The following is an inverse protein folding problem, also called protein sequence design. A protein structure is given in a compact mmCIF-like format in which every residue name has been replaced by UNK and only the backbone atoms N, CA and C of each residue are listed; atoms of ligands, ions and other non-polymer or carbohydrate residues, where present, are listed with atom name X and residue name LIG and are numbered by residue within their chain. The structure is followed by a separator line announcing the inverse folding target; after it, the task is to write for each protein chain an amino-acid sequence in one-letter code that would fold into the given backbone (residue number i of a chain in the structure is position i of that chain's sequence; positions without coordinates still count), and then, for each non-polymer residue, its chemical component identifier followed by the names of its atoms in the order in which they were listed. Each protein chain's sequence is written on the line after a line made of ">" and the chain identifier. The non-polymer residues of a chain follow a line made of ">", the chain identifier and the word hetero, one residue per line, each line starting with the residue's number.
data_IF_434127092367
#
_entry.id   IF_434127092367
#
_cell.length_a   1.000
_cell.length_b   1.000
_cell.length_c   1.000
_cell.angle_alpha   90.00
_cell.angle_beta   90.00
_cell.angle_gamma   90.00
#
_symmetry.space_group_name_H-M   'P 1'
#
loop_
_entity.id
_entity.type
_entity.pdbx_description
1 polymer ?
#
# COMPACT_ATOMS: atom_id res chain seq x y z
N UNK A 1 -14.41 45.32 -21.75
CA UNK A 1 -14.06 46.46 -20.94
C UNK A 1 -12.33 45.60 -21.19
N UNK A 2 -11.93 44.92 -22.48
CA UNK A 2 -10.52 44.30 -21.84
C UNK A 2 -10.01 44.73 -22.07
N UNK A 3 -8.10 44.92 -21.19
CA UNK A 3 -7.45 45.38 -21.27
C UNK A 3 -7.34 47.43 -21.32
N UNK A 4 -7.87 47.92 -20.27
CA UNK A 4 -9.02 49.04 -20.72
C UNK A 4 -8.30 49.81 -18.97
N UNK A 5 -7.16 49.35 -18.02
CA UNK A 5 -7.11 49.69 -16.78
C UNK A 5 -8.02 50.04 -15.77
N UNK A 6 -9.20 49.63 -15.97
CA UNK A 6 -10.75 49.99 -15.22
C UNK A 6 -10.69 49.16 -14.05
N UNK A 7 -10.94 49.77 -12.65
CA UNK A 7 -10.60 49.49 -11.47
C UNK A 7 -12.05 49.76 -11.35
N UNK A 8 -12.92 50.52 -11.33
CA UNK A 8 -14.17 50.47 -10.63
C UNK A 8 -15.44 50.22 -11.71
N UNK A 9 -16.31 48.95 -11.31
CA UNK A 9 -17.58 48.43 -11.39
C UNK A 9 -18.47 49.14 -11.10
N UNK A 10 -18.65 49.81 -10.38
CA UNK A 10 -19.68 50.85 -10.05
C UNK A 10 -20.86 51.36 -10.90
N UNK A 11 -20.46 51.53 -12.11
CA UNK A 11 -20.81 51.81 -13.61
C UNK A 11 -21.69 50.82 -14.09
N UNK A 12 -21.88 49.92 -13.59
CA UNK A 12 -22.23 48.31 -14.45
C UNK A 12 -23.52 47.95 -13.19
N UNK A 13 -23.41 48.47 -11.98
CA UNK A 13 -24.28 47.99 -11.06
C UNK A 13 -25.80 47.68 -11.03
N UNK A 14 -26.21 48.65 -11.95
CA UNK A 14 -27.73 48.52 -12.22
C UNK A 14 -28.03 48.05 -13.55
N UNK A 15 -27.08 47.12 -14.27
CA UNK A 15 -26.61 46.55 -15.18
C UNK A 15 -27.51 45.30 -15.82
N UNK A 16 -29.06 45.58 -14.85
CA UNK A 16 -29.51 43.59 -14.37
C UNK A 16 -30.32 42.83 -15.49
N UNK A 17 -29.90 43.52 -16.79
CA UNK A 17 -30.12 42.53 -17.88
C UNK A 17 -29.00 42.08 -18.80
N UNK A 18 -27.92 42.58 -18.31
CA UNK A 18 -26.21 42.03 -18.85
C UNK A 18 -25.77 40.40 -18.24
N UNK A 19 -26.26 40.23 -19.77
CA UNK A 19 -25.68 39.00 -19.92
C UNK A 19 -24.21 38.16 -20.25
N UNK A 20 -23.85 39.26 -20.50
CA UNK A 20 -21.85 38.79 -21.30
C UNK A 20 -21.36 40.41 -20.28
N UNK A 21 -20.22 39.75 -19.59
CA UNK A 21 -19.39 40.67 -19.03
C UNK A 21 -17.92 39.80 -19.29
N UNK A 22 -16.54 40.50 -20.26
CA UNK A 22 -15.40 40.78 -20.71
C UNK A 22 -14.57 41.24 -19.81
N UNK A 23 -14.20 41.22 -18.41
CA UNK A 23 -13.42 42.34 -18.07
C UNK A 23 -11.74 41.99 -17.55
N UNK A 24 -11.10 40.98 -18.69
CA UNK A 24 -9.98 40.48 -18.71
C UNK A 24 -8.53 41.18 -18.64
N UNK A 25 -7.93 41.46 -17.67
CA UNK A 25 -6.72 42.08 -18.16
C UNK A 25 -6.95 43.47 -17.40
N UNK A 26 -7.76 43.79 -16.18
CA UNK A 26 -7.87 45.42 -15.84
C UNK A 26 -7.22 45.52 -14.48
N UNK A 27 -7.50 46.42 -13.27
CA UNK A 27 -6.80 46.62 -12.01
C UNK A 27 -8.42 46.48 -11.28
N UNK A 28 -8.64 45.59 -11.76
CA UNK A 28 -10.23 45.17 -10.76
C UNK A 28 -9.63 44.76 -9.13
N UNK A 29 -10.13 45.18 -8.04
CA UNK A 29 -9.96 44.36 -6.76
C UNK A 29 -11.37 44.57 -5.83
N UNK A 30 -12.46 44.72 -6.44
CA UNK A 30 -13.81 44.32 -6.12
C UNK A 30 -14.78 43.72 -6.96
N UNK A 31 -15.33 42.79 -6.20
CA UNK A 31 -16.70 42.30 -7.47
C UNK A 31 -17.91 43.01 -6.61
N UNK A 32 -18.15 43.67 -5.75
CA UNK A 32 -19.25 43.52 -5.14
C UNK A 32 -20.70 44.60 -5.73
N UNK A 33 -19.73 45.35 -6.92
CA UNK A 33 -20.88 45.81 -7.92
C UNK A 33 -21.43 44.51 -8.75
N UNK A 34 -20.83 43.72 -9.37
CA UNK A 34 -21.63 42.63 -9.35
C UNK A 34 -22.70 41.61 -9.42
N UNK A 35 -22.69 42.06 -7.74
CA UNK A 35 -23.22 41.54 -6.59
C UNK A 35 -24.77 40.85 -7.18
N UNK A 36 -25.35 41.76 -7.75
CA UNK A 36 -27.00 41.77 -8.54
C UNK A 36 -27.03 41.69 -9.79
N UNK A 37 -26.05 41.38 -10.71
CA UNK A 37 -25.87 41.07 -11.89
C UNK A 37 -26.88 39.56 -12.50
N UNK A 38 -27.74 39.27 -11.83
CA UNK A 38 -28.24 37.97 -12.00
C UNK A 38 -28.37 37.41 -13.43
N UNK A 39 -28.37 37.88 -13.96
CA UNK A 39 -28.55 37.61 -15.56
C UNK A 39 -27.90 37.06 -16.18
N UNK A 40 -26.49 37.35 -15.70
CA UNK A 40 -25.22 36.98 -16.43
C UNK A 40 -25.11 35.32 -16.50
N UNK A 41 -25.05 35.39 -18.30
CA UNK A 41 -24.10 33.71 -18.67
C UNK A 41 -22.77 33.57 -18.85
N UNK A 42 -21.92 34.84 -18.84
CA UNK A 42 -20.66 34.86 -19.19
C UNK A 42 -20.04 35.62 -18.36
N UNK A 43 -18.95 35.54 -17.76
CA UNK A 43 -18.01 36.35 -17.40
C UNK A 43 -16.81 35.97 -17.12
N UNK A 44 -15.73 36.99 -17.70
CA UNK A 44 -14.32 36.77 -17.85
C UNK A 44 -13.77 37.73 -16.53
N UNK A 45 -13.02 37.71 -15.62
CA UNK A 45 -12.39 38.82 -14.61
C UNK A 45 -10.95 38.06 -14.71
N UNK A 46 -10.38 37.36 -15.88
CA UNK A 46 -9.15 36.78 -15.54
C UNK A 46 -8.05 38.17 -15.44
N UNK A 47 -6.42 37.81 -14.76
CA UNK A 47 -5.87 38.23 -14.74
C UNK A 47 -5.86 39.93 -13.78
N UNK A 48 -6.94 39.83 -12.87
CA UNK A 48 -7.35 41.38 -12.22
C UNK A 48 -6.63 40.93 -10.15
N UNK A 49 -6.13 42.07 -10.02
CA UNK A 49 -5.57 41.82 -8.41
C UNK A 49 -6.82 42.00 -7.73
N UNK A 50 -7.46 40.90 -7.82
CA UNK A 50 -8.53 40.51 -6.92
C UNK A 50 -8.23 41.12 -5.43
N UNK A 51 -8.72 41.48 -4.52
CA UNK A 51 -8.45 41.82 -3.29
C UNK A 51 -8.73 40.19 -2.50
N UNK A 52 -7.61 39.44 -1.71
CA UNK A 52 -8.35 38.58 -0.81
C UNK A 52 -8.43 37.22 -1.64
N UNK A 53 -8.51 37.82 -3.34
CA UNK A 53 -9.45 36.44 -4.21
C UNK A 53 -10.84 36.30 -3.89
N UNK A 54 -11.28 37.54 -3.40
CA UNK A 54 -12.86 37.42 -3.06
C UNK A 54 -13.97 37.21 -3.85
N UNK A 55 -14.11 35.83 -4.09
CA UNK A 55 -15.49 35.99 -5.14
C UNK A 55 -16.90 35.64 -4.70
N UNK A 56 -17.40 36.01 -3.18
CA UNK A 56 -18.52 35.71 -2.47
C UNK A 56 -19.89 36.80 -3.26
N UNK A 57 -19.49 37.93 -3.92
CA UNK A 57 -20.02 38.34 -4.33
C UNK A 57 -21.13 37.73 -6.02
N UNK A 58 -20.11 36.53 -6.61
CA UNK A 58 -20.59 36.07 -7.38
C UNK A 58 -21.62 35.01 -7.24
N UNK A 59 -21.95 34.74 -5.89
CA UNK A 59 -22.74 33.59 -5.43
C UNK A 59 -24.03 33.53 -5.79
N UNK A 60 -24.92 34.24 -6.04
CA UNK A 60 -25.83 34.71 -6.90
C UNK A 60 -26.33 34.74 -8.26
N UNK A 61 -25.21 34.66 -9.38
CA UNK A 61 -25.24 34.84 -10.55
C UNK A 61 -25.84 33.16 -10.97
N UNK A 62 -26.43 32.92 -10.49
CA UNK A 62 -26.74 31.12 -11.16
C UNK A 62 -27.02 30.77 -12.34
N UNK A 63 -27.22 31.96 -13.15
CA UNK A 63 -27.25 31.48 -14.23
C UNK A 63 -25.83 31.25 -15.53
N UNK A 64 -24.95 31.71 -14.54
CA UNK A 64 -23.83 31.68 -15.16
C UNK A 64 -23.40 30.66 -16.18
N UNK A 65 -22.74 30.39 -17.15
CA UNK A 65 -22.61 29.33 -17.84
C UNK A 65 -21.16 29.62 -18.36
N UNK A 66 -20.48 30.04 -18.36
CA UNK A 66 -19.10 30.34 -18.70
C UNK A 66 -18.06 31.26 -17.33
N UNK A 67 -17.73 30.67 -16.63
CA UNK A 67 -16.65 31.84 -15.90
C UNK A 67 -15.38 31.40 -16.01
N UNK A 68 -14.67 32.19 -16.00
CA UNK A 68 -13.37 32.70 -15.93
C UNK A 68 -12.82 33.65 -15.07
N UNK A 69 -11.58 32.82 -13.85
CA UNK A 69 -11.47 33.02 -12.98
C UNK A 69 -9.72 33.17 -12.64
N UNK A 70 -9.18 32.65 -13.42
CA UNK A 70 -7.43 32.85 -13.58
C UNK A 70 -6.50 34.12 -12.82
N UNK A 71 -5.63 33.27 -12.45
CA UNK A 71 -4.30 34.65 -11.54
C UNK A 71 -5.39 35.49 -10.54
N UNK A 72 -6.57 34.85 -9.85
CA UNK A 72 -7.06 35.73 -9.08
C UNK A 72 -6.79 35.61 -7.47
N UNK A 73 -5.63 34.88 -6.96
CA UNK A 73 -5.06 34.35 -5.48
C UNK A 73 -6.91 33.62 -5.14
N UNK A 74 -7.87 32.58 -6.01
CA UNK A 74 -8.64 32.63 -5.43
C UNK A 74 -8.13 31.40 -3.96
N UNK A 75 -8.77 31.00 -2.93
CA UNK A 75 -8.43 29.72 -2.21
C UNK A 75 -10.03 29.35 -1.74
N UNK A 76 -11.08 29.82 -1.37
CA UNK A 76 -12.63 29.46 -1.30
C UNK A 76 -12.88 29.58 -2.22
N UNK A 77 -13.82 28.30 -2.83
CA UNK A 77 -14.48 27.93 -3.88
C UNK A 77 -16.18 27.92 -3.56
N UNK A 78 -16.46 28.38 -1.86
CA UNK A 78 -17.74 27.64 -1.68
C UNK A 78 -18.41 29.14 -2.27
N UNK A 79 -18.76 30.18 -2.73
CA UNK A 79 -19.66 30.58 -3.47
C UNK A 79 -20.08 30.02 -5.10
N UNK A 80 -19.39 28.99 -5.07
CA UNK A 80 -19.69 28.48 -6.44
C UNK A 80 -20.81 27.38 -6.71
N UNK A 81 -20.95 27.25 -4.89
CA UNK A 81 -22.01 26.43 -5.11
C UNK A 81 -23.13 26.13 -5.67
N UNK A 82 -24.16 27.09 -5.83
CA UNK A 82 -25.07 27.19 -6.23
C UNK A 82 -25.30 27.28 -8.24
N UNK A 83 -24.23 27.47 -8.31
CA UNK A 83 -23.84 28.00 -10.19
C UNK A 83 -23.97 26.47 -10.89
N UNK A 84 -25.18 26.36 -10.57
CA UNK A 84 -25.72 24.45 -11.11
C UNK A 84 -25.59 24.86 -12.83
N UNK A 85 -25.88 25.97 -13.39
CA UNK A 85 -25.29 26.16 -15.05
C UNK A 85 -24.17 25.92 -15.46
N UNK A 86 -23.13 26.18 -14.88
CA UNK A 86 -21.91 25.97 -15.15
C UNK A 86 -21.41 25.16 -16.04
N UNK A 87 -20.90 25.41 -17.32
CA UNK A 87 -20.75 24.56 -18.23
C UNK A 87 -18.97 24.36 -18.71
N UNK A 88 -18.72 25.90 -18.24
CA UNK A 88 -16.80 26.09 -18.30
C UNK A 88 -16.11 27.17 -17.31
N UNK A 89 -15.65 26.43 -16.38
CA UNK A 89 -14.39 26.75 -15.34
C UNK A 89 -13.14 27.61 -15.25
N UNK A 90 -12.84 28.48 -15.77
CA UNK A 90 -11.15 28.21 -15.23
C UNK A 90 -10.77 29.06 -14.08
N UNK A 91 -9.95 28.26 -13.27
CA UNK A 91 -9.42 28.68 -11.82
C UNK A 91 -8.02 28.87 -12.06
N UNK A 92 -7.36 28.23 -13.38
CA UNK A 92 -5.40 28.07 -13.22
C UNK A 92 -5.47 29.45 -12.66
N UNK A 93 -4.02 28.95 -12.12
CA UNK A 93 -2.85 30.18 -11.71
C UNK A 93 -3.64 30.89 -10.57
N UNK A 94 -4.05 30.37 -9.33
CA UNK A 94 -4.73 30.37 -8.17
C UNK A 94 -4.21 29.70 -7.09
N UNK A 95 -4.77 29.62 -5.62
CA UNK A 95 -4.24 29.47 -4.79
C UNK A 95 -4.68 27.96 -4.31
N UNK A 96 -5.74 27.51 -4.71
CA UNK A 96 -6.72 26.60 -4.03
C UNK A 96 -6.42 25.16 -3.62
N UNK A 97 -6.88 24.89 -2.83
CA UNK A 97 -6.82 23.39 -1.87
C UNK A 97 -7.67 22.84 -1.84
N UNK A 98 -8.32 22.79 -1.44
CA UNK A 98 -9.68 22.53 -1.86
C UNK A 98 -11.07 22.50 -2.75
N UNK A 99 -11.09 21.46 -3.54
CA UNK A 99 -12.07 21.18 -4.21
C UNK A 99 -13.33 20.52 -4.42
N UNK A 100 -13.39 20.67 -2.98
CA UNK A 100 -15.00 20.03 -2.44
C UNK A 100 -16.42 20.90 -3.29
N UNK A 101 -16.08 22.18 -2.94
CA UNK A 101 -17.48 22.99 -3.79
C UNK A 101 -17.49 22.20 -5.34
N UNK A 102 -16.93 21.52 -5.93
CA UNK A 102 -17.17 21.12 -7.26
C UNK A 102 -17.99 20.21 -7.54
N UNK A 103 -17.39 19.32 -6.56
CA UNK A 103 -18.88 18.06 -6.92
C UNK A 103 -20.32 18.72 -6.62
N UNK A 104 -20.25 19.62 -6.25
CA UNK A 104 -21.99 20.43 -6.34
C UNK A 104 -21.99 21.14 -7.92
N UNK A 105 -21.01 20.76 -8.84
CA UNK A 105 -21.53 21.83 -10.05
C UNK A 105 -22.35 20.04 -11.07
N UNK A 106 -22.88 20.26 -11.06
CA UNK A 106 -23.01 18.81 -12.16
C UNK A 106 -23.46 18.89 -13.64
N UNK A 107 -23.15 20.27 -14.57
CA UNK A 107 -23.43 19.98 -15.76
C UNK A 107 -21.86 20.88 -16.37
N UNK A 108 -20.67 20.78 -15.15
CA UNK A 108 -19.17 21.10 -15.70
C UNK A 108 -18.82 19.97 -17.31
N UNK A 109 -18.45 20.91 -18.18
CA UNK A 109 -18.11 20.03 -19.32
C UNK A 109 -16.65 20.36 -19.34
N UNK A 110 -15.97 21.52 -19.46
CA UNK A 110 -14.66 21.61 -19.31
C UNK A 110 -14.04 22.16 -17.50
N UNK A 111 -12.87 21.97 -17.33
CA UNK A 111 -12.61 22.55 -15.90
C UNK A 111 -11.15 22.62 -15.78
N UNK A 112 -10.28 23.79 -15.70
CA UNK A 112 -9.24 23.70 -15.95
C UNK A 112 -8.95 24.30 -14.31
N UNK A 113 -7.90 23.66 -13.95
CA UNK A 113 -7.56 23.65 -12.16
C UNK A 113 -5.74 23.64 -12.04
N UNK A 114 -5.48 24.33 -13.73
CA UNK A 114 -3.95 24.00 -13.70
C UNK A 114 -2.97 24.83 -12.49
N UNK A 115 -1.96 24.58 -11.80
CA UNK A 115 -1.27 25.68 -10.99
C UNK A 115 -1.73 26.14 -10.16
N UNK A 116 -2.12 25.24 -9.58
CA UNK A 116 -2.58 25.07 -7.89
C UNK A 116 -1.94 24.85 -6.90
N UNK A 117 -2.82 24.62 -5.41
CA UNK A 117 -2.20 23.61 -4.43
C UNK A 117 -3.17 22.80 -4.13
N UNK A 118 -3.22 21.85 -5.11
CA UNK A 118 -4.54 20.73 -5.13
C UNK A 118 -4.01 19.60 -4.97
N UNK A 119 -3.93 19.02 -3.54
CA UNK A 119 -3.50 17.45 -3.82
C UNK A 119 -4.62 16.55 -3.35
N UNK A 120 -5.55 16.52 -3.05
CA UNK A 120 -6.68 15.45 -3.24
C UNK A 120 -7.82 15.59 -4.61
N UNK A 121 -7.72 15.22 -5.17
CA UNK A 121 -8.92 14.98 -6.65
C UNK A 121 -10.53 14.28 -6.44
N UNK A 122 -10.40 13.26 -5.16
CA UNK A 122 -11.60 12.93 -4.93
C UNK A 122 -13.07 13.20 -5.50
N UNK A 123 -13.37 14.71 -4.98
CA UNK A 123 -14.48 15.65 -5.20
C UNK A 123 -14.75 15.41 -6.77
N UNK A 124 -13.36 15.26 -7.74
CA UNK A 124 -13.70 15.37 -9.29
C UNK A 124 -14.39 14.05 -9.91
N UNK A 125 -14.45 12.75 -9.18
CA UNK A 125 -14.83 11.83 -9.08
C UNK A 125 -16.01 11.66 -8.52
N UNK A 126 -16.47 12.17 -7.50
CA UNK A 126 -18.05 12.37 -7.27
C UNK A 126 -18.72 13.22 -7.96
N UNK A 127 -17.85 14.07 -8.34
CA UNK A 127 -18.80 15.72 -9.52
C UNK A 127 -18.93 15.28 -10.90
N UNK A 128 -19.92 16.09 -11.55
CA UNK A 128 -20.88 16.08 -12.63
C UNK A 128 -19.45 16.82 -13.69
N UNK A 129 -18.01 16.50 -13.76
CA UNK A 129 -17.33 17.22 -14.43
C UNK A 129 -17.65 15.99 -15.85
N UNK A 130 -17.69 16.37 -17.38
CA UNK A 130 -18.57 15.43 -18.08
C UNK A 130 -17.33 15.24 -19.35
N UNK A 131 -16.50 15.39 -19.63
CA UNK A 131 -15.03 16.03 -20.36
C UNK A 131 -13.87 16.54 -20.21
N UNK A 132 -13.57 17.85 -20.14
CA UNK A 132 -12.25 18.04 -19.82
C UNK A 132 -11.76 18.14 -18.50
N UNK A 133 -10.28 17.73 -17.96
CA UNK A 133 -9.83 18.63 -16.65
C UNK A 133 -8.69 18.50 -16.95
N UNK A 134 -8.11 19.73 -16.66
CA UNK A 134 -6.52 20.39 -16.24
C UNK A 134 -6.10 20.36 -15.03
N UNK A 135 -5.36 19.89 -14.28
CA UNK A 135 -4.82 19.37 -12.72
C UNK A 135 -3.22 19.71 -13.25
N UNK A 136 -2.70 20.18 -14.20
CA UNK A 136 -0.92 20.15 -14.37
C UNK A 136 -0.72 21.36 -13.08
N UNK A 137 0.43 21.29 -12.54
CA UNK A 137 1.24 21.97 -11.95
C UNK A 137 0.24 22.08 -10.52
N UNK A 138 -0.15 20.81 -10.11
CA UNK A 138 -0.65 21.04 -9.12
C UNK A 138 0.17 19.34 -8.28
N UNK A 139 0.59 20.28 -6.63
CA UNK A 139 1.18 18.55 -6.08
C UNK A 139 -0.03 17.67 -5.33
N UNK A 140 -0.52 16.92 -6.34
CA UNK A 140 -1.37 15.86 -6.44
C UNK A 140 -0.04 14.51 -5.50
N UNK A 141 -1.28 14.36 -4.66
CA UNK A 141 -1.08 13.16 -3.51
C UNK A 141 -1.11 11.66 -4.68
N UNK A 142 -0.38 10.43 -3.76
CA UNK A 142 -0.36 9.48 -4.69
C UNK A 142 -1.86 8.34 -4.62
N UNK A 143 -3.04 8.88 -4.12
CA UNK A 143 -4.13 8.54 -4.20
C UNK A 143 -4.83 9.00 -5.18
N UNK A 144 -4.22 10.05 -5.55
CA UNK A 144 -5.19 11.12 -6.94
C UNK A 144 -4.79 10.11 -8.20
N UNK A 145 -2.81 9.95 -7.80
CA UNK A 145 -2.08 9.32 -9.19
C UNK A 145 -2.89 7.63 -9.30
N UNK A 146 -2.73 6.92 -8.00
CA UNK A 146 -3.22 5.32 -8.33
C UNK A 146 -4.32 5.18 -8.46
N UNK A 147 -5.51 5.98 -7.63
CA UNK A 147 -7.20 5.36 -8.04
C UNK A 147 -7.67 6.43 -8.81
N UNK A 148 -7.61 7.73 -8.66
CA UNK A 148 -8.67 8.98 -8.96
C UNK A 148 -8.52 9.11 -10.89
N UNK A 149 -7.22 9.29 -11.38
CA UNK A 149 -6.53 9.65 -12.21
C UNK A 149 -7.24 8.58 -13.45
N UNK A 150 -6.74 7.28 -12.83
CA UNK A 150 -6.83 6.21 -13.78
C UNK A 150 -8.62 6.19 -13.75
N UNK A 151 -9.62 6.17 -12.56
CA UNK A 151 -10.67 5.62 -12.79
C UNK A 151 -11.62 7.17 -13.36
N UNK A 152 -10.87 8.36 -13.42
CA UNK A 152 -11.46 9.33 -14.36
C UNK A 152 -10.97 8.91 -15.98
N UNK A 153 -9.68 8.60 -16.25
CA UNK A 153 -9.60 8.01 -17.64
C UNK A 153 -10.19 7.26 -18.01
N UNK A 154 -10.62 5.98 -17.54
CA UNK A 154 -11.39 5.05 -17.35
C UNK A 154 -12.83 5.19 -17.83
N UNK A 155 -13.07 6.17 -17.20
CA UNK A 155 -14.82 6.85 -17.64
C UNK A 155 -14.67 7.64 -18.81
N UNK A 156 -13.85 7.77 -19.48
CA UNK A 156 -13.70 8.55 -20.83
C UNK A 156 -13.28 10.00 -20.50
N UNK A 157 -12.88 10.37 -19.85
CA UNK A 157 -12.36 12.01 -19.83
C UNK A 157 -10.99 12.31 -20.56
N UNK A 158 -10.74 13.62 -20.81
CA UNK A 158 -9.55 13.78 -21.22
C UNK A 158 -8.82 15.07 -19.92
N UNK A 159 -7.96 14.01 -19.16
CA UNK A 159 -7.55 14.51 -17.67
C UNK A 159 -6.13 14.82 -18.18
N UNK A 160 -5.15 16.11 -17.90
CA UNK A 160 -4.40 16.54 -18.61
C UNK A 160 -3.52 16.78 -16.65
N UNK A 161 -2.16 16.21 -16.59
CA UNK A 161 -1.96 16.17 -15.05
C UNK A 161 -0.55 16.26 -16.09
N UNK A 162 0.44 16.45 -14.64
CA UNK A 162 1.94 15.50 -14.77
C UNK A 162 2.56 14.85 -14.20
N UNK A 163 3.12 14.17 -15.50
CA UNK A 163 3.27 12.64 -15.39
C UNK A 163 4.92 12.55 -14.66
N UNK A 164 5.72 13.91 -14.48
CA UNK A 164 6.88 13.40 -13.68
C UNK A 164 6.95 13.59 -12.38
N UNK A 165 6.12 14.16 -11.53
CA UNK A 165 5.90 14.33 -10.03
C UNK A 165 5.40 13.18 -9.30
N UNK A 166 5.98 11.73 -10.19
CA UNK A 166 6.31 10.05 -9.32
C UNK A 166 7.79 10.37 -8.56
N UNK A 167 8.09 11.48 -7.69
CA UNK A 167 8.97 10.78 -6.77
C UNK A 167 8.39 10.62 -5.09
N UNK A 168 6.78 9.77 -6.08
CA UNK A 168 6.13 8.87 -5.03
C UNK A 168 6.81 7.49 -4.98
N UNK A 169 7.76 7.37 -3.82
CA UNK A 169 7.83 6.68 -2.73
C UNK A 169 7.08 6.57 -2.08
N UNK A 170 6.00 5.47 -1.77
CA UNK A 170 4.78 5.68 -1.00
C UNK A 170 4.11 4.40 -1.02
N UNK A 171 2.91 3.73 -0.72
CA UNK A 171 2.46 2.98 0.06
C UNK A 171 1.20 3.63 -0.16
N UNK A 172 -0.36 2.25 -0.82
CA UNK A 172 -1.61 2.51 -0.73
C UNK A 172 -2.45 1.75 -0.54
N UNK A 173 -3.54 1.86 0.78
CA UNK A 173 -4.07 0.21 0.43
C UNK A 173 -5.57 1.20 0.95
N UNK A 174 -6.63 -0.07 0.89
CA UNK A 174 -7.78 0.26 0.98
C UNK A 174 -8.25 -0.74 2.20
N UNK A 175 -9.45 -0.03 2.87
CA UNK A 175 -9.47 -0.52 3.70
C UNK A 175 -11.57 -0.76 3.46
N UNK A 176 -12.01 -2.02 3.52
CA UNK A 176 -13.53 -2.83 3.29
C UNK A 176 -14.10 -2.65 4.43
N UNK A 177 -15.44 -2.75 4.80
CA UNK A 177 -16.18 -3.12 5.50
C UNK A 177 -16.53 -4.41 6.14
N UNK A 178 -17.52 -4.41 6.48
CA UNK A 178 -17.85 -6.20 6.75
C UNK A 178 -18.59 -6.83 5.65
N UNK A 179 -19.48 -5.91 4.75
CA UNK A 179 -19.88 -6.13 3.43
C UNK A 179 -19.35 -6.03 2.68
N UNK A 180 -17.77 -5.65 2.23
CA UNK A 180 -16.86 -5.45 1.01
C UNK A 180 -17.63 -4.31 0.71
N UNK A 181 -17.82 -3.36 1.06
CA UNK A 181 -18.49 -1.92 0.68
C UNK A 181 -17.04 -1.16 1.56
N UNK A 182 -16.16 0.22 0.76
CA UNK A 182 -15.33 0.90 1.21
C UNK A 182 -15.65 1.06 2.89
N UNK A 183 -14.63 1.43 3.09
CA UNK A 183 -14.57 1.99 5.25
C UNK A 183 -14.13 3.20 5.07
N UNK A 184 -15.07 4.46 5.17
CA UNK A 184 -14.20 5.61 5.38
C UNK A 184 -13.80 6.01 7.01
N UNK A 185 -13.54 6.76 7.33
CA UNK A 185 -13.03 7.01 8.39
C UNK A 185 -12.05 6.40 9.40
N UNK A 186 -11.63 5.64 8.98
CA UNK A 186 -10.79 4.33 9.58
C UNK A 186 -8.91 5.12 10.15
N UNK A 187 -8.92 5.52 11.23
CA UNK A 187 -7.22 5.83 10.79
C UNK A 187 -6.67 4.91 11.04
N UNK A 188 -5.36 5.17 10.06
CA UNK A 188 -4.18 4.45 9.89
C UNK A 188 -2.88 5.05 10.46
N UNK A 189 -2.34 3.94 10.89
CA UNK A 189 -1.19 4.41 11.54
C UNK A 189 -0.10 3.68 10.64
N UNK A 190 1.46 4.43 10.36
CA UNK A 190 2.51 4.04 9.14
C UNK A 190 3.24 3.46 10.78
N UNK A 191 3.82 2.60 11.33
CA UNK A 191 4.96 2.60 12.25
C UNK A 191 6.35 1.80 11.48
N UNK A 192 7.37 2.53 11.47
CA UNK A 192 8.76 1.78 11.59
C UNK A 192 9.02 0.79 12.43
N UNK A 193 9.17 -0.42 12.02
CA UNK A 193 10.64 -0.78 12.84
C UNK A 193 11.55 -1.13 12.33
N UNK A 194 11.80 -1.31 14.22
CA UNK A 194 13.82 -0.75 14.00
C UNK A 194 14.08 -1.96 14.94
N UNK A 195 15.71 -2.50 15.40
CA UNK A 195 15.48 -3.87 15.99
C UNK A 195 16.10 -3.21 17.34
N UNK A 196 15.14 -3.54 18.50
CA UNK A 196 15.18 -2.96 20.00
C UNK A 196 13.62 -2.16 20.30
N UNK A 197 12.82 -2.22 19.18
CA UNK A 197 11.94 -0.92 19.26
C UNK A 197 10.37 -1.90 19.75
N UNK A 198 9.94 -1.70 21.11
CA UNK A 198 8.51 -2.72 20.91
C UNK A 198 7.43 -1.71 20.17
N UNK A 199 6.72 -2.63 19.05
CA UNK A 199 5.61 -2.15 18.38
C UNK A 199 5.75 -0.44 17.40
N UNK A 200 6.94 -0.59 17.28
CA UNK A 200 7.50 0.50 15.97
C UNK A 200 7.17 1.46 16.19
N UNK A 201 7.73 2.79 15.50
CA UNK A 201 7.91 4.28 15.99
C UNK A 201 7.20 4.52 14.81
N UNK A 202 5.72 5.21 15.46
CA UNK A 202 4.60 6.44 14.39
C UNK A 202 5.57 6.94 13.85
N UNK A 203 5.40 6.67 12.49
CA UNK A 203 6.20 7.93 11.83
C UNK A 203 5.29 8.97 11.43
N UNK A 204 3.99 8.06 10.56
CA UNK A 204 2.65 9.05 10.52
C UNK A 204 1.24 8.30 10.45
N UNK A 205 0.32 9.49 10.08
CA UNK A 205 -0.88 8.51 10.56
C UNK A 205 -1.89 8.97 9.59
N UNK A 206 -2.78 8.23 9.03
CA UNK A 206 -3.79 9.13 7.75
C UNK A 206 -5.23 8.53 8.24
N UNK A 207 -6.23 9.05 7.75
CA UNK A 207 -7.80 8.30 7.51
C UNK A 207 -8.35 8.31 6.27
N UNK A 208 -8.80 7.12 6.08
CA UNK A 208 -9.47 6.35 4.68
C UNK A 208 -10.22 7.78 4.33
N UNK A 209 -10.47 7.92 3.35
CA UNK A 209 -11.47 8.29 2.51
C UNK A 209 -12.91 8.05 2.35
N UNK A 210 -13.90 8.50 1.22
CA UNK A 210 -15.04 7.49 1.09
C UNK A 210 -15.07 6.74 0.51
N UNK A 211 -14.09 6.11 0.02
CA UNK A 211 -13.64 4.91 -0.94
C UNK A 211 -12.72 4.00 -0.08
N UNK A 212 -12.55 4.18 1.05
CA UNK A 212 -11.68 3.64 2.28
C UNK A 212 -10.12 3.39 2.10
N UNK A 213 -10.17 4.04 1.22
CA UNK A 213 -8.46 4.04 0.58
C UNK A 213 -7.69 5.16 1.56
N UNK A 214 -5.82 4.33 1.66
CA UNK A 214 -5.31 5.54 2.63
C UNK A 214 -3.74 5.51 1.96
N UNK A 215 -3.10 6.57 1.90
CA UNK A 215 -1.61 6.84 1.38
C UNK A 215 -0.85 6.87 2.39
N UNK A 216 0.29 6.54 2.37
CA UNK A 216 1.63 7.43 2.99
C UNK A 216 2.51 7.57 1.98
N UNK A 217 3.34 8.54 2.18
CA UNK A 217 4.40 9.10 1.25
C UNK A 217 5.40 8.63 2.55
N UNK A 218 6.40 7.28 2.04
CA UNK A 218 7.58 6.52 2.74
C UNK A 218 8.92 7.02 2.39
N UNK A 219 9.78 7.76 3.44
CA UNK A 219 10.58 8.61 3.58
C UNK A 219 11.95 7.83 3.38
N UNK A 220 12.25 6.69 3.96
CA UNK A 220 13.20 6.02 3.96
C UNK A 220 12.58 4.08 3.83
N UNK A 221 13.48 3.44 3.59
CA UNK A 221 13.31 1.77 3.08
C UNK A 221 13.30 1.36 4.50
N UNK A 222 12.51 0.19 4.63
CA UNK A 222 12.89 -0.93 5.87
C UNK A 222 11.61 -1.35 6.01
N UNK A 223 11.21 -2.04 7.03
CA UNK A 223 9.73 -2.52 7.84
C UNK A 223 8.90 -1.92 8.40
N UNK A 224 7.71 -1.67 7.99
CA UNK A 224 6.78 -1.30 8.48
C UNK A 224 5.93 -1.91 8.99
N UNK A 225 4.52 -1.30 10.21
CA UNK A 225 3.51 -1.90 10.68
C UNK A 225 2.83 -1.09 9.98
N UNK A 226 1.24 -1.43 9.19
CA UNK A 226 0.27 -0.83 9.01
C UNK A 226 -0.75 -0.94 10.33
N UNK A 227 -1.45 -0.29 10.86
CA UNK A 227 -1.96 -0.24 11.91
C UNK A 227 -3.26 0.09 12.11
N UNK A 228 -4.90 0.00 11.42
CA UNK A 228 -5.63 0.29 11.31
C UNK A 228 -6.61 0.56 12.33
N UNK A 229 -7.26 1.35 12.78
CA UNK A 229 -7.66 1.75 14.23
C UNK A 229 -9.54 2.25 13.52
N UNK A 230 -10.34 1.79 14.17
CA UNK A 230 -11.55 2.31 14.05
C UNK A 230 -12.40 1.86 15.34
N UNK A 231 -13.14 2.26 15.97
CA UNK A 231 -13.74 1.57 17.39
C UNK A 231 -14.80 0.87 16.99
N UNK A 232 -15.04 -0.09 17.24
CA UNK A 232 -16.43 -0.81 17.36
C UNK A 232 -15.73 -2.39 16.06
N UNK A 233 -14.25 -1.99 15.82
CA UNK A 233 -13.97 -2.67 14.41
C UNK A 233 -12.54 -3.89 14.84
N UNK A 234 -12.52 -5.33 14.02
CA UNK A 234 -11.33 -5.92 14.16
C UNK A 234 -11.06 -5.93 12.55
N UNK A 235 -9.44 -5.75 12.67
CA UNK A 235 -9.02 -5.72 11.03
C UNK A 235 -8.39 -7.38 10.64
N UNK A 236 -8.42 -7.54 9.59
CA UNK A 236 -7.83 -8.93 8.85
C UNK A 236 -7.49 -8.22 7.39
N UNK A 237 -5.95 -8.99 7.14
CA UNK A 237 -5.20 -9.29 7.95
C UNK A 237 -4.71 -7.53 8.78
N UNK A 238 -4.27 -7.69 10.12
CA UNK A 238 -4.07 -7.39 10.98
C UNK A 238 -3.57 -7.31 12.35
N UNK A 239 -1.79 -6.95 12.99
CA UNK A 239 -1.42 -6.05 11.84
C UNK A 239 -0.64 -6.43 10.69
N UNK A 240 -0.65 -4.84 9.97
CA UNK A 240 0.42 -5.78 8.54
C UNK A 240 1.58 -5.39 8.58
N UNK A 241 2.21 -6.33 8.32
CA UNK A 241 3.54 -6.37 8.19
C UNK A 241 3.90 -5.82 6.91
N UNK A 242 5.12 -4.67 6.31
CA UNK A 242 5.31 -4.73 5.11
C UNK A 242 6.43 -4.25 4.98
N UNK A 243 7.36 -4.79 4.00
CA UNK A 243 8.76 -4.73 3.74
C UNK A 243 8.59 -3.56 2.22
N UNK A 244 9.47 -2.02 2.74
CA UNK A 244 9.53 -1.00 1.79
C UNK A 244 11.06 -1.19 0.97
N UNK A 245 11.06 -1.24 -0.41
CA UNK A 245 12.33 -0.89 -0.66
C UNK A 245 12.34 0.19 -1.93
N UNK A 246 13.57 0.07 -2.46
CA UNK A 246 13.51 1.32 -4.13
C UNK A 246 12.36 0.78 -4.64
N UNK A 247 11.95 -0.14 -4.96
CA UNK A 247 10.49 -0.33 -6.16
C UNK A 247 9.37 0.56 -5.62
N UNK A 248 9.48 1.20 -6.82
CA UNK A 248 8.66 3.00 -6.07
C UNK A 248 6.80 2.74 -6.44
N UNK A 249 6.16 1.90 -6.29
CA UNK A 249 5.17 1.82 -6.30
C UNK A 249 4.46 0.38 -5.34
N UNK A 250 3.99 1.11 -3.68
CA UNK A 250 3.63 -0.08 -3.47
C UNK A 250 2.14 -0.05 -3.67
N UNK A 251 1.49 -1.35 -3.41
CA UNK A 251 0.32 -0.94 -3.60
C UNK A 251 -0.40 -2.65 -2.48
N UNK A 252 -0.63 -2.49 -1.42
CA UNK A 252 -1.07 -2.86 -0.22
C UNK A 252 -2.80 -4.12 -0.61
N UNK A 253 -2.45 -5.49 0.03
CA UNK A 253 -3.79 -5.63 -0.04
C UNK A 253 -4.33 -4.88 0.79
N UNK A 254 -5.87 -5.08 0.49
CA UNK A 254 -6.92 -4.27 1.11
C UNK A 254 -7.03 -4.93 2.56
N UNK A 255 -7.31 -4.38 3.28
CA UNK A 255 -7.84 -4.84 4.80
C UNK A 255 -9.14 -4.43 5.04
N UNK A 256 -9.53 -5.81 5.44
CA UNK A 256 -10.98 -6.04 5.72
C UNK A 256 -11.64 -5.96 7.29
N UNK A 257 -12.33 -4.98 7.81
CA UNK A 257 -13.17 -4.93 8.81
C UNK A 257 -14.20 -5.68 9.30
N UNK A 258 -14.21 -6.51 10.27
CA UNK A 258 -14.64 -7.37 10.88
C UNK A 258 -15.88 -6.67 12.36
N UNK A 259 -17.38 -6.41 12.41
CA UNK A 259 -17.90 -6.30 14.08
C UNK A 259 -17.34 -6.66 14.83
N UNK A 260 -16.26 -6.63 15.63
CA UNK A 260 -16.22 -6.90 16.96
C UNK A 260 -15.32 -6.28 18.10
N UNK A 261 -15.32 -6.40 19.29
CA UNK A 261 -14.50 -5.89 20.26
C UNK A 261 -13.06 -6.75 19.95
N UNK A 262 -11.49 -5.95 19.69
CA UNK A 262 -10.06 -6.56 19.96
C UNK A 262 -10.19 -7.71 20.79
N UNK A 263 -10.21 -8.80 20.03
CA UNK A 263 -9.25 -9.73 20.80
C UNK A 263 -8.15 -9.73 21.59
N UNK A 264 -8.63 -9.60 22.84
CA UNK A 264 -7.10 -9.44 23.58
C UNK A 264 -5.82 -10.29 23.04
N UNK A 265 -4.61 -9.81 22.64
CA UNK A 265 -3.47 -9.60 21.78
C UNK A 265 -2.70 -11.20 22.55
N UNK A 266 -2.97 -11.99 23.39
CA UNK A 266 -2.56 -13.06 23.95
C UNK A 266 -2.68 -14.17 23.03
N UNK A 267 -3.20 -14.48 21.85
CA UNK A 267 -3.68 -15.19 20.89
C UNK A 267 -3.32 -15.15 19.12
N UNK A 268 -2.91 -13.99 19.06
CA UNK A 268 -3.12 -14.24 17.46
C UNK A 268 -0.88 -15.08 17.19
N UNK A 269 -1.42 -16.15 17.13
CA UNK A 269 -0.55 -16.97 16.37
C UNK A 269 0.51 -16.93 15.30
N UNK A 270 -0.59 -16.19 14.68
CA UNK A 270 -0.50 -15.13 12.88
C UNK A 270 -0.18 -14.27 12.93
N UNK A 271 0.82 -13.79 11.76
CA UNK A 271 1.17 -12.85 11.21
C UNK A 271 1.12 -12.50 9.22
N UNK A 272 0.83 -11.36 9.35
CA UNK A 272 0.46 -11.33 7.15
C UNK A 272 2.04 -10.15 7.35
N UNK A 273 2.75 -10.86 6.36
CA UNK A 273 3.98 -9.94 5.98
C UNK A 273 3.81 -9.65 4.57
N UNK A 274 4.23 -8.74 4.24
CA UNK A 274 3.80 -7.88 2.48
C UNK A 274 4.90 -7.59 1.98
N UNK A 275 5.13 -8.67 0.88
CA UNK A 275 7.10 -8.21 0.46
C UNK A 275 6.82 -6.71 -0.62
N UNK A 276 7.80 -6.33 -0.99
CA UNK A 276 7.47 -5.19 -1.83
C UNK A 276 6.91 -5.09 -3.37
N UNK A 277 6.89 -5.92 -3.92
CA UNK A 277 5.43 -6.26 -4.65
C UNK A 277 4.40 -6.83 -4.42
N UNK A 278 3.57 -6.66 -3.10
CA UNK A 278 2.72 -6.78 -3.03
C UNK A 278 1.90 -8.59 -2.60
N UNK A 279 3.09 -8.82 -2.45
CA UNK A 279 2.80 -10.84 -2.47
C UNK A 279 2.87 -10.68 -0.75
N UNK A 280 1.90 -12.03 -0.32
CA UNK A 280 1.57 -12.31 1.09
C UNK A 280 2.61 -13.41 1.70
N UNK A 281 3.07 -13.19 2.69
CA UNK A 281 3.80 -14.55 3.61
C UNK A 281 2.61 -14.36 4.68
N UNK A 282 1.74 -15.73 4.67
CA UNK A 282 0.98 -16.00 6.55
C UNK A 282 2.07 -16.65 7.29
N UNK A 283 2.42 -16.03 8.47
CA UNK A 283 3.58 -16.70 9.06
C UNK A 283 3.22 -16.64 9.96
N UNK A 284 3.74 -17.79 11.16
CA UNK A 284 3.01 -17.98 12.43
C UNK A 284 4.17 -17.80 13.16
N UNK A 285 3.89 -17.65 14.64
CA UNK A 285 4.74 -17.23 15.65
C UNK A 285 5.08 -18.44 16.47
N UNK A 286 6.63 -18.28 16.66
CA UNK A 286 7.22 -19.78 17.17
C UNK A 286 7.49 -18.78 18.78
N UNK A 287 7.28 -19.33 19.94
CA UNK A 287 7.64 -18.69 21.42
C UNK A 287 8.82 -18.62 21.41
N UNK A 288 9.62 -17.86 22.44
CA UNK A 288 10.83 -17.92 22.74
C UNK A 288 10.85 -19.20 24.01
N UNK A 289 12.38 -19.79 24.05
CA UNK A 289 12.71 -20.86 25.30
C UNK A 289 13.13 -22.28 24.57
N UNK A 290 13.35 -22.81 25.11
CA UNK A 290 13.91 -24.07 24.92
C UNK A 290 13.44 -24.94 24.19
N UNK A 291 13.91 -25.64 23.50
CA UNK A 291 13.34 -27.19 22.91
C UNK A 291 14.25 -28.16 22.55
N UNK A 292 14.07 -29.80 22.79
CA UNK A 292 15.20 -30.87 22.31
C UNK A 292 15.13 -30.54 21.14
N UNK A 293 16.41 -30.58 20.22
CA UNK A 293 17.12 -30.81 19.09
C UNK A 293 17.86 -31.90 18.68
N UNK A 294 17.19 -32.65 17.87
CA UNK A 294 18.21 -33.71 17.24
C UNK A 294 17.60 -34.85 17.06
N UNK A 295 17.82 -36.03 17.41
CA UNK A 295 17.80 -37.31 18.25
C UNK A 295 18.73 -38.16 18.50
N UNK A 296 18.64 -38.96 19.82
CA UNK A 296 19.71 -39.88 20.33
C UNK A 296 20.78 -39.94 20.96
N UNK A 297 21.81 -40.00 19.96
CA UNK A 297 23.28 -39.12 20.65
C UNK A 297 23.57 -38.02 20.20
N UNK A 298 22.51 -37.28 19.14
CA UNK A 298 23.18 -36.02 18.35
C UNK A 298 21.75 -34.47 19.18
N UNK A 299 21.24 -35.81 20.20
CA UNK A 299 19.74 -34.70 20.87
C UNK A 299 20.76 -33.65 21.98
N UNK A 300 20.15 -32.71 21.84
CA UNK A 300 20.63 -31.25 22.53
C UNK A 300 19.81 -30.23 23.18
N UNK A 301 19.77 -29.74 23.65
CA UNK A 301 18.53 -28.65 24.07
C UNK A 301 19.76 -27.41 23.63
N UNK A 302 18.38 -26.81 22.74
CA UNK A 302 18.31 -25.32 22.21
C UNK A 302 17.73 -24.46 22.54
N UNK A 303 17.86 -23.04 22.85
CA UNK A 303 17.52 -22.29 23.40
C UNK A 303 17.34 -20.47 22.46
N UNK A 304 15.84 -20.49 21.65
CA UNK A 304 15.76 -19.41 20.52
C UNK A 304 14.51 -18.51 21.36
N UNK A 305 14.96 -17.28 21.19
CA UNK A 305 14.14 -16.21 20.89
C UNK A 305 12.63 -16.27 19.98
N UNK A 306 12.16 -15.81 20.44
CA UNK A 306 10.37 -15.68 19.35
C UNK A 306 11.01 -15.43 18.20
N UNK A 307 9.86 -15.93 16.97
CA UNK A 307 10.11 -15.66 15.67
C UNK A 307 9.21 -15.95 15.00
N UNK A 308 9.22 -15.58 13.95
CA UNK A 308 8.39 -15.81 12.78
C UNK A 308 8.45 -16.62 11.95
N UNK A 309 7.90 -17.65 11.17
CA UNK A 309 8.12 -18.47 9.87
C UNK A 309 6.97 -18.63 9.22
N UNK A 310 6.97 -18.66 7.86
CA UNK A 310 5.95 -18.90 6.92
C UNK A 310 5.14 -20.36 7.07
N UNK A 311 3.91 -20.08 7.34
CA UNK A 311 3.01 -21.59 7.36
C UNK A 311 3.26 -22.41 6.59
N UNK A 312 3.16 -21.89 5.19
CA UNK A 312 3.32 -22.74 4.42
C UNK A 312 4.66 -22.22 3.51
N UNK A 313 5.25 -23.30 2.14
CA UNK A 313 6.10 -23.14 1.65
C UNK A 313 5.45 -21.77 0.75
N UNK A 314 6.95 -21.28 0.25
CA UNK A 314 7.24 -19.91 -0.78
C UNK A 314 6.59 -20.48 -2.29
N UNK A 315 6.14 -19.80 -2.77
CA UNK A 315 4.89 -20.34 -4.08
C UNK A 315 5.84 -19.66 -5.20
N UNK A 316 5.24 -20.62 -6.61
CA UNK A 316 5.67 -19.69 -7.77
C UNK A 316 5.20 -18.05 -7.72
N UNK A 317 3.78 -18.50 -7.42
CA UNK A 317 3.32 -16.62 -7.31
C UNK A 317 4.07 -15.45 -6.65
N UNK A 318 4.43 -16.19 -5.36
CA UNK A 318 5.47 -15.38 -4.64
C UNK A 318 6.87 -14.78 -5.52
N UNK A 319 7.17 -16.02 -6.26
CA UNK A 319 8.58 -16.24 -6.82
C UNK A 319 7.91 -14.90 -8.08
N UNK A 320 7.51 -15.11 -9.48
CA UNK A 320 6.89 -14.49 -10.09
C UNK A 320 7.05 -13.11 -9.97
N UNK A 321 6.29 -12.53 -8.54
CA UNK A 321 6.34 -11.08 -8.23
C UNK A 321 8.00 -10.22 -7.66
N UNK A 322 8.71 -11.47 -7.62
CA UNK A 322 10.29 -10.86 -7.34
C UNK A 322 10.65 -10.99 -8.25
N UNK A 323 10.56 -11.70 -9.51
CA UNK A 323 10.90 -11.05 -10.96
C UNK A 323 10.44 -9.76 -11.16
N UNK A 324 9.03 -10.02 -10.93
CA UNK A 324 8.65 -7.88 -11.54
C UNK A 324 9.61 -6.84 -10.58
N UNK A 325 9.84 -7.07 -9.38
CA UNK A 325 10.62 -6.06 -8.87
C UNK A 325 11.85 -5.86 -9.35
N UNK A 326 12.57 -6.87 -10.27
CA UNK A 326 14.23 -6.54 -10.77
C UNK A 326 14.16 -7.29 -11.75
N UNK A 327 14.15 -6.51 -12.94
CA UNK A 327 15.00 -7.60 -14.57
C UNK A 327 15.63 -8.22 -14.52
N UNK A 328 16.39 -8.16 -13.71
CA UNK A 328 18.24 -9.07 -13.15
C UNK A 328 18.84 -9.47 -12.21
N UNK A 329 18.38 -9.86 -11.39
CA UNK A 329 18.98 -10.21 -9.68
C UNK A 329 18.95 -11.87 -9.86
N UNK A 330 17.69 -12.53 -10.71
CA UNK A 330 18.01 -14.39 -10.30
C UNK A 330 18.60 -14.69 -11.72
N UNK A 331 19.99 -14.25 -12.24
CA UNK A 331 20.75 -14.67 -12.90
C UNK A 331 21.98 -15.52 -12.64
N UNK A 332 21.72 -16.36 -11.91
CA UNK A 332 22.73 -17.43 -11.96
C UNK A 332 22.86 -18.09 -13.10
N UNK A 333 24.11 -17.87 -13.50
CA UNK A 333 24.86 -17.91 -15.02
C UNK A 333 24.34 -18.83 -16.09
N UNK A 334 22.77 -19.55 -16.25
CA UNK A 334 22.62 -20.79 -17.55
C UNK A 334 21.57 -21.27 -16.53
N UNK A 335 21.03 -21.24 -15.04
CA UNK A 335 19.57 -21.95 -14.47
C UNK A 335 18.64 -20.67 -13.79
N UNK A 336 17.73 -20.41 -15.11
CA UNK A 336 16.23 -20.38 -15.89
C UNK A 336 15.32 -20.89 -14.60
N UNK A 337 14.72 -20.48 -13.75
CA UNK A 337 13.69 -21.03 -12.93
C UNK A 337 12.39 -21.35 -13.91
N UNK A 338 11.90 -22.55 -14.14
CA UNK A 338 10.91 -22.68 -14.88
C UNK A 338 9.78 -23.18 -14.13
N UNK A 339 8.56 -22.73 -13.95
CA UNK A 339 7.53 -23.09 -12.72
C UNK A 339 6.88 -24.53 -13.81
N UNK A 340 7.24 -25.37 -13.28
CA UNK A 340 6.90 -26.68 -14.02
C UNK A 340 5.22 -26.84 -13.53
N UNK A 341 4.49 -25.91 -12.88
CA UNK A 341 3.30 -26.59 -12.27
C UNK A 341 2.83 -24.64 -12.41
N UNK A 342 1.18 -24.77 -11.48
CA UNK A 342 0.78 -23.91 -11.26
C UNK A 342 1.08 -22.32 -10.53
N UNK A 343 0.28 -21.52 -10.60
CA UNK A 343 1.25 -20.33 -9.46
C UNK A 343 0.74 -20.27 -8.01
N UNK A 344 0.00 -21.08 -7.30
CA UNK A 344 -0.48 -21.75 -5.82
C UNK A 344 0.58 -22.63 -5.69
N UNK A 345 1.08 -23.46 -6.29
CA UNK A 345 2.02 -24.81 -6.27
C UNK A 345 3.15 -24.09 -5.54
N UNK A 346 4.04 -24.83 -5.04
CA UNK A 346 5.19 -24.36 -4.19
C UNK A 346 6.29 -24.56 -5.37
N UNK A 347 7.36 -23.46 -4.82
CA UNK A 347 8.46 -22.94 -5.60
C UNK A 347 9.41 -24.24 -5.20
N UNK A 348 9.35 -24.85 -6.21
CA UNK A 348 10.48 -26.35 -6.13
C UNK A 348 11.73 -26.34 -7.21
N UNK A 349 12.82 -26.47 -7.11
CA UNK A 349 14.31 -26.58 -8.32
C UNK A 349 14.86 -25.40 -7.90
N UNK A 350 14.79 -24.69 -6.31
CA UNK A 350 15.21 -23.58 -6.46
C UNK A 350 16.58 -24.09 -5.51
N UNK A 351 17.86 -23.08 -6.00
CA UNK A 351 19.28 -23.42 -5.50
C UNK A 351 18.97 -22.63 -4.42
N UNK A 352 19.61 -22.63 -3.08
CA UNK A 352 19.96 -22.32 -1.81
C UNK A 352 20.14 -20.76 -1.67
N UNK A 353 21.26 -20.23 -2.48
CA UNK A 353 21.58 -19.09 -2.63
C UNK A 353 20.42 -18.12 -3.47
N UNK A 354 20.18 -18.77 -3.36
CA UNK A 354 18.73 -18.21 -4.74
C UNK A 354 17.06 -17.89 -3.60
N UNK A 355 17.13 -18.93 -3.03
CA UNK A 355 15.80 -18.85 -2.09
C UNK A 355 16.71 -18.11 -0.66
N UNK A 356 18.06 -17.93 -0.32
CA UNK A 356 18.54 -16.79 0.76
C UNK A 356 18.23 -15.24 -0.17
N UNK A 357 18.51 -15.19 -1.32
CA UNK A 357 18.41 -14.12 -1.66
C UNK A 357 16.83 -13.41 -1.80
N UNK A 358 15.84 -14.44 -2.05
CA UNK A 358 14.68 -14.51 -2.15
C UNK A 358 14.14 -13.96 -1.04
N UNK A 359 14.20 -14.71 0.17
CA UNK A 359 14.01 -13.83 1.55
C UNK A 359 14.54 -12.86 2.10
N UNK A 360 15.93 -12.53 1.48
CA UNK A 360 16.45 -11.30 2.18
C UNK A 360 16.33 -9.79 1.01
N UNK A 361 15.66 -10.02 -0.12
CA UNK A 361 15.02 -9.35 -0.87
C UNK A 361 13.30 -9.40 -0.50
N UNK A 362 12.62 -9.86 0.27
CA UNK A 362 11.55 -10.02 0.43
C UNK A 362 11.46 -9.13 1.91
N UNK A 363 12.89 -8.81 2.74
CA UNK A 363 12.82 -8.12 3.91
C UNK A 363 12.71 -9.37 5.17
N UNK A 364 12.37 -11.21 4.74
CA UNK A 364 12.78 -11.80 5.51
C UNK A 364 14.62 -12.72 5.77
N UNK A 365 14.63 -13.46 6.71
CA UNK A 365 15.69 -14.51 6.00
C UNK A 365 15.44 -15.96 5.82
N UNK A 366 16.16 -16.94 5.13
CA UNK A 366 16.40 -18.49 5.10
C UNK A 366 16.16 -19.07 6.37
N UNK A 367 15.25 -19.82 7.16
CA UNK A 367 15.42 -19.96 8.90
C UNK A 367 16.60 -20.71 8.91
N UNK A 368 17.21 -20.71 9.99
CA UNK A 368 18.23 -21.48 10.49
C UNK A 368 17.48 -23.04 11.00
N UNK A 369 18.63 -24.24 10.96
CA UNK A 369 18.08 -25.30 10.90
C UNK A 369 17.62 -25.95 12.23
N UNK A 370 17.83 -24.76 13.22
CA UNK A 370 17.18 -24.61 14.97
C UNK A 370 16.01 -24.53 14.78
N UNK A 371 15.62 -23.08 14.12
CA UNK A 371 14.61 -22.31 13.84
C UNK A 371 13.34 -23.21 12.93
N UNK A 372 14.03 -24.02 12.24
CA UNK A 372 12.84 -24.78 11.46
C UNK A 372 12.80 -26.40 11.60
N UNK A 373 13.29 -26.75 12.93
CA UNK A 373 13.11 -27.92 13.76
C UNK A 373 12.39 -27.77 14.71
N UNK A 374 12.56 -26.38 15.39
CA UNK A 374 11.56 -26.21 16.71
C UNK A 374 10.24 -25.81 15.98
N UNK A 375 9.85 -24.93 14.63
CA UNK A 375 9.02 -24.53 14.39
C UNK A 375 7.99 -25.95 13.63
N UNK A 376 8.75 -27.20 13.10
CA UNK A 376 7.78 -28.67 12.77
C UNK A 376 8.03 -29.20 13.39
N UNK A 377 8.47 -29.57 15.10
CA UNK A 377 8.34 -30.22 15.82
C UNK A 377 8.07 -29.87 17.28
N UNK A 378 8.01 -29.03 17.37
CA UNK A 378 7.34 -27.94 18.81
C UNK A 378 8.70 -28.42 19.96
N UNK A 379 8.46 -28.16 20.81
CA UNK A 379 9.21 -28.22 22.28
C UNK A 379 9.64 -29.56 22.74
N UNK A 380 8.71 -30.54 22.83
CA UNK A 380 8.71 -31.86 23.73
C UNK A 380 9.00 -33.03 23.12
N UNK A 381 10.32 -32.86 21.83
CA UNK A 381 10.69 -34.10 21.05
C UNK A 381 10.03 -35.26 20.53
N UNK A 382 8.79 -34.76 20.03
CA UNK A 382 8.04 -35.49 19.04
C UNK A 382 8.77 -35.70 18.24
N UNK A 383 8.40 -37.18 17.43
CA UNK A 383 8.97 -37.50 16.09
C UNK A 383 8.48 -36.63 14.98
N UNK A 384 7.26 -36.74 14.44
CA UNK A 384 6.41 -36.02 13.88
C UNK A 384 5.94 -34.49 14.51
N UNK A 385 5.79 -33.92 13.35
CA UNK A 385 5.35 -32.30 13.45
C UNK A 385 3.53 -32.41 14.00
N UNK A 386 2.96 -33.99 13.85
CA UNK A 386 1.97 -34.12 14.51
C UNK A 386 1.71 -34.83 15.81
N UNK A 387 2.35 -34.93 16.02
CA UNK A 387 2.89 -35.91 17.52
C UNK A 387 4.13 -37.19 17.61
N UNK A 388 3.28 -38.46 17.96
CA UNK A 388 3.71 -39.53 18.10
C UNK A 388 3.27 -40.75 17.67
N UNK A 389 2.63 -40.37 16.67
CA UNK A 389 2.10 -41.24 15.92
C UNK A 389 2.75 -41.76 14.68
N UNK A 390 2.61 -42.41 13.56
CA UNK A 390 3.47 -42.88 12.47
C UNK A 390 2.58 -42.47 11.50
N UNK A 391 1.26 -42.01 11.90
CA UNK A 391 0.33 -40.97 10.48
C UNK A 391 -0.23 -39.92 11.70
N UNK A 392 -0.66 -39.16 10.56
CA UNK A 392 -1.18 -37.73 10.88
C UNK A 392 -1.40 -36.82 9.73
N UNK A 393 -2.08 -35.29 10.06
CA UNK A 393 -2.12 -34.52 9.09
C UNK A 393 -0.39 -33.42 9.22
N UNK A 394 0.02 -33.33 8.31
CA UNK A 394 1.31 -32.61 8.23
C UNK A 394 1.34 -31.09 8.67
N UNK A 395 1.03 -31.11 10.32
CA UNK A 395 0.69 -29.99 10.68
C UNK A 395 1.65 -29.64 12.10
N UNK A 396 2.26 -29.03 12.18
CA UNK A 396 3.04 -28.88 13.52
C UNK A 396 2.36 -27.99 14.96
N UNK A 397 2.61 -28.56 16.16
CA UNK A 397 1.90 -28.09 17.14
C UNK A 397 1.81 -26.38 17.07
N UNK A 398 2.24 -25.37 16.76
CA UNK A 398 2.05 -24.07 16.02
C UNK A 398 2.00 -24.05 15.09
N UNK A 399 1.21 -24.85 13.77
CA UNK A 399 0.03 -24.46 13.29
C UNK A 399 1.25 -24.07 11.61
N UNK A 400 2.29 -24.96 11.51
CA UNK A 400 3.33 -25.06 10.25
C UNK A 400 3.01 -26.18 9.62
N UNK A 401 2.71 -25.70 8.19
CA UNK A 401 1.99 -26.90 7.84
C UNK A 401 2.75 -27.51 6.60
N UNK A 402 3.13 -28.62 6.07
CA UNK A 402 4.06 -29.33 4.87
C UNK A 402 5.40 -29.90 5.24
N UNK A 403 5.88 -29.20 6.61
CA UNK A 403 7.43 -29.73 7.25
C UNK A 403 7.70 -30.82 6.70
N UNK A 404 7.04 -32.41 6.10
CA UNK A 404 7.31 -33.53 6.10
C UNK A 404 7.04 -34.48 4.65
N UNK A 405 7.77 -34.48 4.03
CA UNK A 405 8.20 -34.85 2.99
C UNK A 405 8.49 -33.85 2.08
N UNK A 406 8.21 -34.16 0.69
CA UNK A 406 8.50 -33.26 -0.92
C UNK A 406 7.47 -32.18 -0.48
N UNK A 407 8.19 -31.16 -0.97
CA UNK A 407 9.55 -30.47 -1.23
C UNK A 407 10.41 -31.01 0.30
N UNK A 408 11.77 -30.90 0.11
CA UNK A 408 12.83 -30.90 0.57
C UNK A 408 12.65 -29.44 1.18
N UNK A 409 13.21 -29.17 2.14
CA UNK A 409 13.73 -26.65 1.87
C UNK A 409 14.83 -26.90 2.84
N UNK A 410 15.30 -25.49 2.34
CA UNK A 410 16.62 -25.10 2.23
C UNK A 410 16.72 -24.41 3.76
N UNK A 411 17.70 -24.34 4.54
CA UNK A 411 17.58 -23.42 5.59
C UNK A 411 19.30 -22.62 5.59
N UNK A 412 19.46 -21.76 5.91
CA UNK A 412 20.70 -21.26 5.91
C UNK A 412 21.80 -21.47 6.78
N UNK A 413 21.89 -22.98 7.44
CA UNK A 413 22.89 -23.41 8.04
C UNK A 413 23.93 -24.24 7.30
N UNK A 414 25.08 -24.54 7.19
CA UNK A 414 26.16 -25.16 6.95
C UNK A 414 26.01 -26.24 7.16
N UNK A 415 26.51 -27.62 6.09
CA UNK A 415 26.70 -29.21 6.34
C UNK A 415 28.35 -29.54 7.10
N UNK A 416 27.93 -29.25 8.28
CA UNK A 416 29.09 -29.60 8.89
C UNK A 416 29.92 -30.94 9.03
N UNK A 417 29.32 -32.27 8.88
CA UNK A 417 29.81 -33.64 9.46
C UNK A 417 30.10 -34.16 7.68
N UNK A 418 30.55 -33.75 7.21
CA UNK A 418 31.62 -34.64 5.96
C UNK A 418 32.93 -33.76 5.78
N UNK A 419 33.85 -34.37 6.50
CA UNK A 419 35.74 -34.10 6.12
C UNK A 419 35.93 -33.62 4.66
N UNK A 420 35.31 -33.90 4.20
CA UNK A 420 35.44 -34.12 2.36
C UNK A 420 33.77 -32.85 1.25
N UNK A 421 33.10 -32.27 2.34
CA UNK A 421 31.90 -31.88 1.91
C UNK A 421 32.93 -30.60 0.97
N UNK A 422 32.54 -30.83 -0.37
CA UNK A 422 33.77 -29.63 -1.26
C UNK A 422 32.47 -28.30 -0.87
N UNK A 423 33.36 -27.00 0.83
CA UNK A 423 33.11 -25.62 0.56
C UNK A 423 31.80 -25.17 0.56
N UNK A 424 30.95 -25.32 1.05
CA UNK A 424 29.56 -24.59 1.48
C UNK A 424 28.21 -25.37 1.24
N UNK A 425 27.98 -26.07 1.30
CA UNK A 425 26.83 -26.82 1.14
C UNK A 425 25.99 -26.76 2.17
N UNK A 426 24.59 -26.25 1.99
CA UNK A 426 23.65 -25.87 2.88
C UNK A 426 22.86 -26.93 3.25
N UNK A 427 22.44 -26.99 4.24
CA UNK A 427 21.56 -28.30 4.69
C UNK A 427 19.80 -27.81 4.34
N UNK A 428 19.63 -29.44 3.99
CA UNK A 428 18.09 -29.40 3.82
C UNK A 428 17.54 -30.35 4.70
N UNK A 429 16.12 -30.05 5.53
CA UNK A 429 15.33 -30.41 6.30
C UNK A 429 13.53 -30.90 5.29
N UNK A 430 13.20 -31.70 5.93
CA UNK A 430 11.65 -31.97 5.78
C UNK A 430 11.71 -33.36 4.73
N UNK A 431 12.15 -34.13 3.78
CA UNK A 431 11.91 -35.14 3.17
C UNK A 431 12.11 -36.31 3.55
N UNK A 432 11.72 -37.53 2.56
CA UNK A 432 11.71 -38.98 2.52
C UNK A 432 10.89 -39.65 2.24
N UNK A 433 10.43 -40.02 1.54
CA UNK A 433 9.33 -41.09 1.78
C UNK A 433 9.57 -42.61 2.32
N UNK A 434 10.21 -42.86 2.55
CA UNK A 434 10.78 -44.36 2.64
C UNK A 434 11.98 -43.99 4.02
N UNK A 435 12.27 -42.36 4.24
CA UNK A 435 13.02 -42.31 5.85
C UNK A 435 12.39 -43.05 6.75
N UNK A 436 12.53 -43.53 7.60
CA UNK A 436 12.14 -43.45 8.79
C UNK A 436 12.59 -42.18 10.23
N UNK A 437 11.25 -42.16 10.86
CA UNK A 437 11.53 -40.60 11.26
C UNK A 437 12.85 -40.15 11.90
N UNK A 438 13.43 -41.31 12.58
CA UNK A 438 14.71 -40.91 12.52
C UNK A 438 16.04 -40.15 11.82
N UNK A 439 15.71 -40.15 10.26
CA UNK A 439 16.43 -39.47 8.98
C UNK A 439 15.48 -38.61 8.24
N UNK A 440 14.91 -37.81 8.82
CA UNK A 440 14.30 -36.43 7.81
C UNK A 440 16.08 -35.41 7.97
N UNK A 441 16.81 -36.21 8.54
CA UNK A 441 18.14 -35.99 7.70
C UNK A 441 18.34 -34.53 7.44
N UNK A 442 18.61 -33.59 7.70
CA UNK A 442 20.07 -32.52 7.59
C UNK A 442 20.42 -33.47 6.75
N UNK A 443 20.61 -33.28 5.40
CA UNK A 443 21.65 -33.92 4.21
C UNK A 443 22.24 -32.77 3.41
N UNK A 444 23.60 -32.74 2.51
CA UNK A 444 24.20 -31.89 2.71
C UNK A 444 23.34 -31.31 0.90
N UNK A 445 22.69 -29.76 0.49
CA UNK A 445 22.48 -29.97 -0.24
C UNK A 445 23.11 -30.44 -1.58
N UNK A 446 23.03 -31.34 -2.01
CA UNK A 446 23.43 -32.34 -3.21
C UNK A 446 22.69 -32.05 -4.19
N UNK A 447 21.78 -31.34 -4.76
CA UNK A 447 21.09 -31.18 -5.78
C UNK A 447 20.43 -30.17 -5.48
N UNK A 448 19.08 -29.69 -6.27
CA UNK A 448 18.10 -28.81 -6.34
C UNK A 448 16.67 -29.24 -6.49
N UNK A 449 16.91 -30.64 -7.29
CA UNK A 449 15.69 -31.11 -7.62
C UNK A 449 14.85 -31.08 -6.22
N UNK A 450 13.61 -31.05 -6.38
CA UNK A 450 12.13 -31.04 -5.80
C UNK A 450 13.01 -30.22 -4.02
N UNK A 451 13.48 -29.87 -4.63
CA UNK A 451 13.77 -28.49 -2.95
C UNK A 451 12.91 -27.15 -3.17
N UNK A 452 12.52 -26.96 -2.56
CA UNK A 452 11.69 -25.41 -1.96
C UNK A 452 12.40 -25.06 -0.64
N UNK A 453 11.58 -23.56 -0.33
CA UNK A 453 12.62 -23.28 0.82
C UNK A 453 11.18 -21.66 1.36
N UNK A 454 10.88 -22.33 3.11
CA UNK A 454 9.94 -21.27 3.41
C UNK A 454 11.14 -20.51 4.07
N UNK A 455 10.17 -18.92 4.52
CA UNK A 455 11.10 -18.06 5.03
C UNK A 455 10.95 -17.34 6.44
N UNK A 456 11.51 -16.79 7.21
CA UNK A 456 11.85 -16.36 8.59
C UNK A 456 11.99 -14.87 8.40
N UNK A 457 11.16 -14.33 10.00
CA UNK A 457 11.60 -13.16 10.52
C UNK A 457 11.53 -13.13 11.82
N UNK A 458 12.99 -12.63 12.37
CA UNK A 458 13.08 -12.78 14.01
C UNK A 458 11.71 -11.54 14.51
N UNK A 459 11.42 -12.32 16.19
CA UNK A 459 10.45 -12.26 16.48
C UNK A 459 10.07 -10.86 17.09
N UNK A 460 11.14 -10.02 17.46
CA UNK A 460 12.22 -8.85 18.10
C UNK A 460 11.63 -7.90 16.34
N UNK A 461 11.29 -8.50 15.96
CA UNK A 461 10.67 -7.48 14.72
C UNK A 461 9.26 -6.67 14.90
N UNK A 462 8.31 -7.29 15.92
CA UNK A 462 7.38 -7.26 16.43
C UNK A 462 6.71 -6.87 17.17
N UNK A 463 7.71 -6.84 18.14
CA UNK A 463 7.83 -6.65 19.77
C UNK A 463 6.86 -8.08 19.94
N UNK A 464 6.81 -9.47 20.41
CA UNK A 464 6.32 -10.18 20.94
C UNK A 464 5.83 -9.69 22.60
N UNK A 465 4.27 -9.64 22.73
CA UNK A 465 3.88 -9.52 23.96
C UNK A 465 4.54 -10.91 24.89
N UNK A 466 5.59 -10.77 25.87
CA UNK A 466 6.02 -12.08 26.83
C UNK A 466 7.16 -11.05 27.51
N UNK A 467 5.83 -10.60 28.99
CA UNK A 467 6.57 -10.29 30.07
C UNK A 467 6.23 -11.43 31.26
#
# INVERSE_FOLDING_TARGET
>A
LMDTQTSDLSPLANLKELTYLDLHANQIHDLSPLANLTALEFLNIQGNPLENGDITPLAKLVHLKSLYLAGLRIQDLSPLTNLHELMHLNLSNNRIVDISPISSLPQLYGLDLSNNRIRDISPLYEGGVSRFIYLNDNPLNLEAYATYLTALIESGKDVRYDESDLDLTGCIGEILGPDNSPLPGVTVELRRIKSGTKGGLLIDETTTGERGHYSFAVPVLGTYLIVPRLDGYVFSPSPLLVNIDDDQQLIFPSLTAKIGTAVPSSQAQTLTFVTPTGSLHEMVLIPAGEFIMGEGESEHTVYLDAFYIDRYEVTNDHWDASLLGRDHIFRAGDNTYYPLVGPADQAVEVFAPLAAQYCTWAGLHLPYEEEWEKAARGADGRPYSWGWSESGEDISPYGVYNTMGLPTEWTSSRYDLVPDACCGEKTVKGGGEDAPPTTWARRPGDGYLNTGFRCALPGSAIGSEEE
#
